data_IF_696348989245
#
_entry.id   IF_696348989245
#
_cell.length_a   1.000
_cell.length_b   1.000
_cell.length_c   1.000
_cell.angle_alpha   90.00
_cell.angle_beta   90.00
_cell.angle_gamma   90.00
#
_symmetry.space_group_name_H-M   'P 1'
#
loop_
_entity.id
_entity.type
_entity.pdbx_description
1 polymer ?
#
# COMPACT_ATOMS: atom_id res chain seq x y z
N UNK A 1 -59.55 -54.07 14.07
CA UNK A 1 -58.14 -53.26 13.82
C UNK A 1 -58.47 -53.31 12.00
N UNK A 2 -58.98 -52.57 11.36
CA UNK A 2 -58.81 -52.56 9.65
C UNK A 2 -57.48 -52.23 9.28
N UNK A 3 -56.82 -52.70 8.05
CA UNK A 3 -55.62 -52.87 7.87
C UNK A 3 -55.91 -51.71 6.60
N UNK A 4 -55.64 -50.53 6.51
CA UNK A 4 -55.44 -50.00 5.00
C UNK A 4 -54.32 -49.84 4.75
N UNK A 5 -54.61 -49.99 3.35
CA UNK A 5 -53.50 -50.69 2.34
C UNK A 5 -52.51 -49.53 1.98
N UNK A 6 -52.22 -48.40 2.99
CA UNK A 6 -50.83 -47.99 2.32
C UNK A 6 -50.35 -46.27 3.94
N UNK A 7 -50.82 -46.89 4.68
CA UNK A 7 -50.40 -45.93 5.99
C UNK A 7 -50.85 -46.47 7.28
N UNK A 8 -49.58 -45.89 8.38
CA UNK A 8 -50.11 -45.95 9.65
C UNK A 8 -50.33 -44.61 10.37
N UNK A 9 -51.83 -44.62 10.29
CA UNK A 9 -52.88 -43.90 10.12
C UNK A 9 -53.16 -43.93 11.74
N UNK A 10 -52.73 -42.76 12.99
CA UNK A 10 -53.02 -43.11 14.48
C UNK A 10 -53.89 -42.12 14.66
N UNK A 11 -55.16 -42.27 14.40
CA UNK A 11 -56.35 -41.99 14.81
C UNK A 11 -56.45 -42.10 16.38
N UNK A 12 -56.54 -40.91 17.41
CA UNK A 12 -57.56 -41.48 18.78
C UNK A 12 -58.55 -40.13 18.86
N UNK A 13 -59.46 -40.32 18.43
CA UNK A 13 -60.16 -39.19 18.21
C UNK A 13 -60.81 -38.01 19.81
N UNK A 14 -60.17 -38.86 20.92
CA UNK A 14 -60.23 -38.22 22.37
C UNK A 14 -58.69 -38.23 23.13
N UNK A 15 -57.59 -38.62 22.69
CA UNK A 15 -56.18 -38.00 23.56
C UNK A 15 -55.18 -37.61 22.44
N UNK A 16 -54.83 -36.30 23.29
CA UNK A 16 -52.94 -36.20 22.91
C UNK A 16 -52.49 -37.36 23.22
N UNK A 17 -52.25 -38.70 22.74
CA UNK A 17 -51.24 -39.67 23.27
C UNK A 17 -50.06 -39.49 22.70
N UNK A 18 -48.98 -39.04 23.62
CA UNK A 18 -47.81 -38.94 22.62
C UNK A 18 -46.85 -39.93 22.31
N UNK A 19 -46.42 -40.29 21.34
CA UNK A 19 -45.64 -40.83 20.31
C UNK A 19 -44.33 -41.08 21.23
N UNK A 20 -44.19 -41.93 22.13
CA UNK A 20 -42.85 -42.01 22.96
C UNK A 20 -41.96 -42.97 22.13
N UNK A 21 -41.02 -42.88 21.46
CA UNK A 21 -39.84 -44.06 20.96
C UNK A 21 -38.66 -44.37 22.91
N UNK A 22 -38.66 -45.66 22.81
CA UNK A 22 -37.85 -45.89 23.42
C UNK A 22 -36.00 -45.44 22.82
N UNK A 23 -35.46 -45.11 23.89
CA UNK A 23 -33.58 -44.86 23.00
C UNK A 23 -33.08 -46.64 22.28
N UNK A 24 -32.46 -45.83 21.43
CA UNK A 24 -32.13 -47.22 20.45
C UNK A 24 -33.29 -47.73 19.42
N UNK A 25 -33.89 -46.97 19.45
CA UNK A 25 -35.07 -47.21 18.45
C UNK A 25 -34.93 -46.60 17.32
N UNK A 26 -35.08 -46.92 16.21
CA UNK A 26 -35.22 -45.85 14.91
C UNK A 26 -36.50 -45.85 14.28
N UNK A 27 -36.99 -44.55 13.76
CA UNK A 27 -37.94 -44.19 13.40
C UNK A 27 -37.48 -44.18 11.78
N UNK A 28 -38.18 -45.70 10.27
CA UNK A 28 -37.68 -45.98 9.56
C UNK A 28 -38.59 -44.82 8.80
N UNK A 29 -38.56 -43.96 7.92
CA UNK A 29 -39.54 -43.50 7.05
C UNK A 29 -39.13 -43.75 4.95
N UNK A 30 -39.79 -43.65 4.28
CA UNK A 30 -39.52 -44.28 2.97
C UNK A 30 -39.99 -45.53 3.02
N UNK A 31 -40.63 -46.04 1.42
CA UNK A 31 -40.85 -47.42 1.18
C UNK A 31 -39.67 -48.45 1.17
N UNK A 32 -38.62 -47.53 1.07
CA UNK A 32 -37.04 -48.66 1.17
C UNK A 32 -36.54 -48.42 2.37
N UNK A 33 -37.35 -47.38 3.55
CA UNK A 33 -36.20 -46.92 4.55
C UNK A 33 -35.26 -45.96 4.48
N UNK A 34 -35.36 -44.97 3.43
CA UNK A 34 -34.50 -44.49 2.96
C UNK A 34 -33.92 -42.84 4.14
N UNK A 35 -34.92 -42.96 5.09
CA UNK A 35 -34.71 -41.93 6.30
C UNK A 35 -34.69 -42.56 7.51
N UNK A 36 -33.68 -42.61 8.43
CA UNK A 36 -33.70 -43.08 9.99
C UNK A 36 -33.89 -41.85 10.60
N UNK A 37 -34.51 -41.60 11.70
CA UNK A 37 -34.53 -40.71 12.63
C UNK A 37 -34.21 -41.96 14.01
N UNK A 38 -33.11 -41.61 14.90
CA UNK A 38 -32.39 -42.56 15.88
C UNK A 38 -32.20 -40.97 16.97
N UNK A 39 -32.78 -41.36 18.16
CA UNK A 39 -31.89 -41.30 19.42
C UNK A 39 -30.95 -42.51 20.19
N UNK A 40 -29.81 -41.91 20.29
CA UNK A 40 -28.25 -42.88 20.53
C UNK A 40 -28.58 -43.09 22.25
N UNK A 41 -28.64 -43.93 23.16
CA UNK A 41 -28.41 -43.64 24.45
C UNK A 41 -27.11 -44.00 25.05
N UNK A 42 -25.94 -44.38 24.40
CA UNK A 42 -24.79 -44.70 24.22
C UNK A 42 -23.72 -43.40 23.83
N UNK A 43 -22.32 -43.53 23.79
CA UNK A 43 -21.60 -42.68 23.39
C UNK A 43 -20.88 -43.66 22.34
N UNK A 44 -20.78 -42.78 21.35
CA UNK A 44 -20.81 -43.36 19.55
C UNK A 44 -19.29 -42.65 19.33
N UNK A 45 -17.75 -43.94 19.60
CA UNK A 45 -16.83 -43.25 19.07
C UNK A 45 -16.58 -42.61 17.57
N UNK A 46 -15.96 -41.74 16.98
CA UNK A 46 -15.63 -41.38 15.54
C UNK A 46 -16.03 -42.47 14.51
N UNK A 47 -16.39 -42.36 13.64
CA UNK A 47 -16.86 -42.93 12.41
C UNK A 47 -17.41 -44.62 12.88
N UNK A 48 -18.28 -44.81 14.47
CA UNK A 48 -18.78 -46.52 14.57
C UNK A 48 -19.71 -46.29 13.49
N UNK A 49 -19.94 -47.87 12.84
CA UNK A 49 -20.76 -47.63 12.23
C UNK A 49 -22.55 -47.84 13.45
N UNK A 50 -23.55 -47.57 12.90
CA UNK A 50 -24.88 -48.19 13.22
C UNK A 50 -25.85 -48.40 12.15
N UNK A 51 -26.08 -49.71 12.54
CA UNK A 51 -26.78 -50.42 11.69
C UNK A 51 -28.21 -50.04 10.96
N UNK A 52 -28.27 -49.40 9.69
CA UNK A 52 -29.69 -48.96 9.27
C UNK A 52 -29.81 -47.10 9.66
N UNK A 53 -28.81 -46.30 9.70
CA UNK A 53 -28.74 -45.51 10.63
C UNK A 53 -27.27 -44.56 10.04
N UNK A 54 -25.95 -45.19 10.52
CA UNK A 54 -24.87 -44.94 9.69
C UNK A 54 -24.01 -45.92 8.49
N UNK A 55 -24.78 -45.95 7.53
CA UNK A 55 -24.48 -46.98 6.45
C UNK A 55 -22.87 -47.03 6.41
N UNK A 56 -22.14 -48.42 5.59
CA UNK A 56 -20.51 -47.94 4.89
C UNK A 56 -19.68 -47.47 5.74
N UNK A 57 -18.70 -46.86 5.64
CA UNK A 57 -17.99 -46.25 6.83
C UNK A 57 -18.17 -44.95 6.93
N UNK A 58 -18.63 -44.75 8.05
CA UNK A 58 -19.06 -43.32 8.53
C UNK A 58 -18.04 -42.23 8.30
N UNK A 59 -18.26 -40.95 8.05
CA UNK A 59 -17.30 -40.13 8.68
C UNK A 59 -17.76 -38.89 9.54
N UNK A 60 -18.04 -39.78 10.57
CA UNK A 60 -18.48 -38.85 11.81
C UNK A 60 -17.88 -38.51 13.29
N UNK A 61 -17.79 -37.38 13.26
CA UNK A 61 -17.16 -37.07 14.93
C UNK A 61 -17.82 -37.90 16.19
N UNK A 62 -16.97 -38.05 17.09
CA UNK A 62 -17.33 -38.41 18.07
C UNK A 62 -19.25 -38.15 18.46
N UNK A 63 -20.14 -39.16 18.94
CA UNK A 63 -21.29 -38.41 18.91
C UNK A 63 -21.61 -38.66 20.52
N UNK A 64 -21.84 -37.75 21.42
CA UNK A 64 -22.23 -38.20 22.75
C UNK A 64 -23.71 -38.95 23.04
N UNK A 65 -23.81 -39.48 24.34
CA UNK A 65 -24.94 -40.46 24.60
C UNK A 65 -26.23 -39.20 24.51
N UNK A 66 -27.25 -39.74 24.50
CA UNK A 66 -28.74 -39.09 24.24
C UNK A 66 -28.37 -38.03 22.27
N UNK A 67 -27.63 -38.26 21.97
CA UNK A 67 -27.84 -37.32 20.30
C UNK A 67 -28.89 -38.20 19.47
N UNK A 68 -29.31 -36.63 19.04
CA UNK A 68 -30.37 -37.13 17.82
C UNK A 68 -29.69 -37.38 16.88
N UNK A 69 -30.20 -38.32 15.70
CA UNK A 69 -29.50 -38.58 14.34
C UNK A 69 -30.50 -38.52 13.43
N UNK A 70 -30.18 -37.65 12.50
CA UNK A 70 -31.13 -37.74 11.36
C UNK A 70 -30.20 -38.55 9.93
N UNK A 71 -30.86 -39.30 9.71
CA UNK A 71 -30.13 -39.76 8.27
C UNK A 71 -30.55 -40.23 7.19
N UNK A 72 -30.02 -39.55 5.87
CA UNK A 72 -30.35 -40.64 4.34
C UNK A 72 -29.41 -41.46 4.73
N UNK A 73 -30.41 -43.15 4.44
CA UNK A 73 -29.59 -44.05 4.34
C UNK A 73 -29.42 -44.50 3.09
N UNK A 74 -29.95 -43.56 1.82
CA UNK A 74 -29.90 -43.71 0.44
C UNK A 74 -28.67 -43.43 0.13
N UNK A 75 -27.86 -43.53 -0.57
CA UNK A 75 -26.62 -43.24 -1.50
C UNK A 75 -27.41 -41.80 -2.01
N UNK A 76 -26.76 -40.70 -1.63
CA UNK A 76 -26.71 -39.30 -2.46
C UNK A 76 -28.18 -38.49 -1.83
N UNK A 77 -29.10 -39.27 -1.25
CA UNK A 77 -30.22 -38.45 -0.80
C UNK A 77 -30.06 -37.22 -0.05
N UNK A 78 -30.26 -36.35 -0.43
CA UNK A 78 -30.15 -34.81 0.23
C UNK A 78 -31.15 -34.61 1.64
N UNK A 79 -31.21 -33.66 2.42
CA UNK A 79 -31.89 -33.08 3.49
C UNK A 79 -31.94 -31.83 3.15
N UNK A 80 -33.35 -31.72 3.79
CA UNK A 80 -33.51 -30.04 3.49
C UNK A 80 -34.65 -29.61 4.56
N UNK A 81 -34.33 -28.59 5.13
CA UNK A 81 -35.17 -27.69 6.44
C UNK A 81 -35.70 -27.00 5.50
N UNK A 82 -37.20 -26.59 5.70
CA UNK A 82 -37.48 -25.33 5.14
C UNK A 82 -39.03 -25.41 6.10
N UNK A 83 -38.94 -23.76 6.17
CA UNK A 83 -39.80 -23.46 6.61
C UNK A 83 -41.00 -22.29 5.76
N UNK A 84 -42.37 -23.01 5.97
CA UNK A 84 -43.77 -22.25 5.35
C UNK A 84 -43.42 -20.39 6.00
N UNK A 85 -43.20 -19.63 4.81
CA UNK A 85 -43.40 -18.04 5.03
C UNK A 85 -44.40 -17.57 3.78
N UNK A 86 -45.66 -17.56 4.63
CA UNK A 86 -46.74 -17.17 4.26
C UNK A 86 -47.22 -17.30 2.75
N UNK A 87 -47.21 -19.06 2.67
CA UNK A 87 -47.44 -19.96 1.14
C UNK A 87 -46.80 -19.86 0.16
N UNK A 88 -44.96 -19.96 0.56
CA UNK A 88 -43.97 -20.52 -0.27
C UNK A 88 -43.27 -21.17 1.34
N UNK A 89 -42.40 -22.54 0.52
CA UNK A 89 -41.57 -23.76 1.64
C UNK A 89 -40.67 -22.48 1.28
N UNK A 90 -39.59 -22.24 2.09
CA UNK A 90 -38.40 -21.76 1.98
C UNK A 90 -37.39 -22.33 2.60
N UNK A 91 -36.12 -22.62 1.92
CA UNK A 91 -35.02 -23.40 2.55
C UNK A 91 -34.59 -22.35 3.79
N UNK A 92 -33.72 -23.33 4.96
CA UNK A 92 -33.48 -22.62 6.11
C UNK A 92 -31.79 -23.50 5.86
N UNK A 93 -31.78 -24.72 5.48
CA UNK A 93 -30.87 -25.35 5.51
C UNK A 93 -30.95 -26.31 4.63
N UNK A 94 -30.12 -27.00 4.25
CA UNK A 94 -29.67 -28.02 2.87
C UNK A 94 -28.68 -28.51 2.92
N UNK A 95 -28.64 -29.82 3.23
CA UNK A 95 -26.98 -31.13 3.13
C UNK A 95 -27.54 -31.26 1.50
N UNK A 96 -26.51 -30.97 0.93
CA UNK A 96 -26.34 -31.78 -0.62
C UNK A 96 -25.55 -32.71 -0.10
N UNK A 97 -26.04 -34.21 -0.48
CA UNK A 97 -25.00 -35.37 0.23
C UNK A 97 -24.32 -35.55 -1.15
N UNK A 98 -25.20 -35.41 -2.94
CA UNK A 98 -24.19 -35.34 -3.44
C UNK A 98 -22.87 -34.36 -4.51
N UNK A 99 -22.78 -33.40 -3.72
CA UNK A 99 -21.92 -32.36 -3.59
C UNK A 99 -20.90 -32.06 -2.64
N UNK A 100 -20.89 -33.33 -1.48
CA UNK A 100 -20.24 -32.52 0.11
C UNK A 100 -20.80 -31.64 0.57
N UNK A 101 -21.48 -30.33 -0.03
CA UNK A 101 -22.16 -29.44 0.54
C UNK A 101 -23.32 -29.04 1.83
N UNK A 102 -22.74 -28.03 2.43
CA UNK A 102 -23.86 -27.70 3.61
C UNK A 102 -24.70 -26.27 3.12
N UNK A 103 -25.59 -25.69 3.21
CA UNK A 103 -26.34 -24.28 2.56
C UNK A 103 -26.91 -24.22 3.51
N UNK A 104 -26.50 -23.38 4.80
CA UNK A 104 -27.12 -22.16 5.28
C UNK A 104 -27.78 -20.74 4.28
N UNK A 105 -29.25 -20.80 4.18
CA UNK A 105 -29.61 -20.14 3.64
C UNK A 105 -30.50 -18.66 4.04
N UNK A 106 -30.04 -17.65 3.58
CA UNK A 106 -31.07 -16.68 4.28
C UNK A 106 -31.53 -15.75 2.69
N UNK A 107 -32.51 -16.16 2.79
CA UNK A 107 -32.97 -15.15 1.59
C UNK A 107 -33.43 -13.47 1.64
N UNK A 108 -32.61 -12.44 2.15
CA UNK A 108 -33.24 -10.91 2.11
C UNK A 108 -32.38 -10.65 3.63
N UNK A 109 -32.28 -11.35 4.70
CA UNK A 109 -31.82 -11.25 5.92
C UNK A 109 -30.42 -11.19 6.04
N UNK A 110 -30.15 -10.48 7.12
CA UNK A 110 -28.30 -10.57 8.05
C UNK A 110 -28.30 -12.23 8.75
N UNK A 111 -27.42 -13.22 8.33
CA UNK A 111 -26.76 -14.02 8.84
C UNK A 111 -25.86 -13.39 10.71
N UNK A 112 -26.95 -14.04 11.64
CA UNK A 112 -26.08 -13.42 12.86
C UNK A 112 -25.37 -14.33 14.00
N UNK A 113 -24.61 -14.37 14.36
CA UNK A 113 -23.90 -15.57 15.07
C UNK A 113 -24.25 -14.88 16.80
N UNK A 114 -24.99 -15.37 17.71
CA UNK A 114 -25.16 -14.64 18.85
C UNK A 114 -24.03 -14.96 19.79
N UNK A 115 -22.75 -15.41 19.43
CA UNK A 115 -21.53 -15.09 20.14
C UNK A 115 -20.75 -14.52 19.62
N UNK A 116 -19.94 -14.28 20.92
CA UNK A 116 -18.81 -12.94 20.92
C UNK A 116 -18.02 -13.06 19.87
N UNK A 117 -17.98 -14.43 19.10
CA UNK A 117 -16.90 -15.02 18.42
C UNK A 117 -17.29 -16.27 17.62
N UNK A 118 -16.58 -15.97 16.18
CA UNK A 118 -17.10 -17.03 14.88
C UNK A 118 -15.43 -17.05 14.28
N UNK A 119 -15.43 -18.35 14.56
CA UNK A 119 -13.76 -19.14 14.23
C UNK A 119 -14.10 -19.46 12.78
N UNK A 120 -13.59 -19.14 11.56
CA UNK A 120 -13.66 -19.70 10.29
C UNK A 120 -12.11 -19.99 10.32
N UNK A 121 -11.77 -21.43 9.70
CA UNK A 121 -10.51 -21.52 9.33
C UNK A 121 -10.41 -21.12 7.62
N UNK A 122 -10.96 -20.74 7.53
CA UNK A 122 -10.90 -20.06 6.17
C UNK A 122 -11.83 -19.50 5.13
N UNK A 123 -11.75 -18.21 4.55
CA UNK A 123 -13.01 -17.70 4.30
C UNK A 123 -13.15 -17.43 2.94
N UNK A 124 -13.73 -18.13 2.21
CA UNK A 124 -13.27 -17.15 0.69
C UNK A 124 -14.73 -16.23 0.30
N UNK A 125 -14.67 -15.27 0.13
CA UNK A 125 -15.53 -14.20 -0.30
C UNK A 125 -15.17 -14.11 -2.21
N UNK A 126 -16.20 -14.50 -2.62
CA UNK A 126 -16.50 -14.53 -3.95
C UNK A 126 -17.82 -13.28 -4.38
N UNK A 127 -17.14 -12.50 -5.23
CA UNK A 127 -17.60 -10.82 -5.53
C UNK A 127 -17.19 -9.53 -4.64
N UNK A 128 -17.91 -8.53 -5.02
CA UNK A 128 -17.41 -7.58 -4.34
C UNK A 128 -17.99 -7.07 -2.60
N UNK A 129 -16.99 -7.10 -1.58
CA UNK A 129 -17.02 -7.12 -0.51
C UNK A 129 -17.76 -5.71 -0.01
N UNK A 130 -18.78 -5.58 -0.50
CA UNK A 130 -19.79 -3.99 -0.36
C UNK A 130 -20.53 -4.05 1.03
N UNK A 131 -20.02 -2.81 2.04
CA UNK A 131 -20.92 -2.14 3.35
C UNK A 131 -20.35 -2.19 3.97
N UNK A 132 -20.81 -0.53 4.45
CA UNK A 132 -19.84 -0.30 5.73
C UNK A 132 -18.13 -0.49 6.58
N UNK A 133 -18.09 0.19 7.83
CA UNK A 133 -16.89 -0.25 8.22
C UNK A 133 -16.30 -1.39 8.22
N UNK A 134 -16.20 -2.19 7.56
CA UNK A 134 -14.87 -3.22 7.82
C UNK A 134 -13.88 -3.27 8.82
N UNK A 135 -14.32 -3.22 9.92
CA UNK A 135 -12.54 -3.25 11.32
C UNK A 135 -12.07 -4.28 11.53
N UNK A 136 -10.76 -4.57 10.76
CA UNK A 136 -9.94 -5.95 11.27
C UNK A 136 -8.84 -5.34 12.26
N UNK A 137 -9.72 -5.48 13.53
CA UNK A 137 -9.03 -4.79 14.64
C UNK A 137 -8.14 -5.62 15.18
N UNK A 138 -7.70 -6.83 15.06
CA UNK A 138 -6.64 -7.83 15.71
C UNK A 138 -6.51 -8.85 14.73
N UNK A 139 -6.02 -8.86 13.31
CA UNK A 139 -5.54 -9.61 12.15
C UNK A 139 -3.82 -9.02 12.77
N UNK A 140 -3.63 -10.18 13.03
CA UNK A 140 -1.68 -9.71 12.93
C UNK A 140 -0.98 -9.52 11.85
N UNK A 141 -1.64 -9.89 10.79
CA UNK A 141 -1.35 -9.84 9.10
C UNK A 141 -2.24 -9.94 8.66
N UNK A 142 -2.88 -8.78 7.41
CA UNK A 142 -3.26 -9.17 6.28
C UNK A 142 -2.72 -9.78 5.35
N UNK A 143 -2.97 -11.72 5.50
CA UNK A 143 -2.25 -11.90 4.19
C UNK A 143 -3.06 -11.78 2.72
N UNK A 144 -2.19 -11.06 2.17
CA UNK A 144 -2.72 -10.84 0.89
C UNK A 144 -1.57 -11.64 -0.11
N UNK A 145 -2.08 -12.32 -0.04
CA UNK A 145 -1.72 -14.13 -0.91
C UNK A 145 -1.42 -15.55 -0.64
N UNK A 146 -2.48 -16.01 -1.71
CA UNK A 146 -1.46 -17.11 -2.21
C UNK A 146 -2.21 -17.60 -3.19
N UNK A 147 -2.35 -16.94 -4.63
CA UNK A 147 -2.25 -17.91 -5.84
C UNK A 147 -1.32 -17.35 -6.97
N UNK A 148 -0.60 -17.90 -7.72
CA UNK A 148 0.69 -16.99 -8.61
C UNK A 148 -0.67 -16.35 -9.38
N UNK A 149 -0.72 -15.27 -9.75
CA UNK A 149 -0.96 -14.53 -10.42
C UNK A 149 0.42 -13.87 -10.49
N UNK A 150 0.74 -14.02 -12.03
CA UNK A 150 1.97 -13.83 -12.11
C UNK A 150 2.49 -12.62 -12.59
N UNK A 151 2.34 -11.87 -12.04
CA UNK A 151 1.87 -10.28 -12.33
C UNK A 151 2.05 -8.80 -10.92
N UNK A 152 0.99 -9.36 -10.04
CA UNK A 152 0.86 -8.59 -9.26
C UNK A 152 -0.01 -8.40 -7.87
N UNK A 153 0.53 -7.92 -7.07
CA UNK A 153 0.27 -8.90 -5.64
C UNK A 153 -1.10 -8.19 -4.87
N UNK A 154 -0.91 -6.82 -5.41
CA UNK A 154 -2.12 -5.79 -4.96
C UNK A 154 -2.28 -4.93 -6.01
N UNK A 155 -3.46 -4.71 -6.68
CA UNK A 155 -3.96 -4.44 -7.89
C UNK A 155 -5.30 -3.77 -7.87
N UNK A 156 -5.37 -2.28 -7.60
CA UNK A 156 -6.48 -1.14 -7.61
C UNK A 156 -6.78 -1.02 -9.23
N UNK A 157 -7.08 -1.45 -10.11
CA UNK A 157 -7.73 -1.76 -11.39
C UNK A 157 -8.50 -1.26 -11.49
N UNK A 158 -9.77 -1.84 -11.03
CA UNK A 158 -11.02 -0.93 -11.68
C UNK A 158 -10.66 0.52 -11.65
N UNK A 159 -10.93 1.26 -13.08
CA UNK A 159 -11.09 2.32 -13.09
C UNK A 159 -13.01 3.12 -12.63
N UNK A 160 -12.98 3.25 -11.41
CA UNK A 160 -13.95 3.63 -11.18
C UNK A 160 -14.00 4.96 -11.13
N UNK A 161 -14.54 5.41 -12.14
CA UNK A 161 -14.95 6.90 -12.36
C UNK A 161 -15.49 7.47 -10.98
N UNK A 162 -14.75 7.86 -10.18
CA UNK A 162 -15.57 8.76 -8.88
C UNK A 162 -15.64 10.39 -9.73
N UNK A 163 -17.36 10.68 -10.12
CA UNK A 163 -17.42 12.40 -10.29
C UNK A 163 -17.60 12.72 -8.83
N UNK A 164 -16.75 14.06 -8.59
CA UNK A 164 -16.66 14.40 -7.48
C UNK A 164 -17.40 15.89 -7.65
N UNK A 165 -18.88 15.14 -6.94
CA UNK A 165 -19.29 16.22 -6.70
C UNK A 165 -19.81 17.33 -5.79
N UNK A 166 -19.00 17.35 -4.94
CA UNK A 166 -18.16 17.89 -3.81
C UNK A 166 -16.65 18.16 -3.68
N UNK A 167 -16.38 19.16 -2.56
CA UNK A 167 -14.85 19.33 -2.39
C UNK A 167 -14.33 18.67 -1.48
N UNK A 168 -14.32 16.90 -2.20
CA UNK A 168 -14.08 16.31 -0.89
C UNK A 168 -12.68 15.33 -1.56
N UNK A 169 -12.05 14.82 -0.78
CA UNK A 169 -10.40 14.34 -0.84
C UNK A 169 -10.89 12.90 -0.75
N UNK A 170 -10.22 12.19 -1.98
CA UNK A 170 -10.07 11.06 -2.51
C UNK A 170 -8.42 10.44 -2.35
N UNK A 171 -8.61 8.99 -2.04
CA UNK A 171 -7.58 8.51 -1.88
C UNK A 171 -7.75 7.28 -2.47
N UNK A 172 -6.18 6.61 -2.60
CA UNK A 172 -6.06 5.41 -2.74
C UNK A 172 -5.92 4.45 -2.23
N UNK A 173 -4.80 5.10 -1.32
CA UNK A 173 -4.57 4.30 -0.01
C UNK A 173 -3.99 5.17 1.00
N UNK A 174 -4.86 5.23 2.27
CA UNK A 174 -4.37 6.68 3.02
C UNK A 174 -3.99 5.89 4.23
N UNK A 175 -2.99 6.36 5.34
CA UNK A 175 -2.90 6.17 6.23
C UNK A 175 -3.03 7.40 6.77
N UNK A 176 -3.60 7.31 7.71
CA UNK A 176 -4.32 8.44 8.49
C UNK A 176 -3.00 9.05 9.68
N UNK A 177 -2.89 8.16 10.28
CA UNK A 177 -1.83 8.65 11.51
C UNK A 177 -1.64 7.32 11.87
N UNK A 178 -0.09 7.50 12.12
CA UNK A 178 0.66 6.66 12.88
C UNK A 178 1.32 7.23 14.05
N UNK A 179 0.61 6.62 15.09
CA UNK A 179 0.65 6.90 16.86
C UNK A 179 1.79 6.30 17.41
N UNK A 180 3.03 6.81 17.73
CA UNK A 180 4.09 6.30 19.05
C UNK A 180 3.41 6.95 20.33
N UNK A 181 3.47 6.59 21.39
CA UNK A 181 3.30 7.30 22.62
C UNK A 181 4.63 6.50 23.12
N UNK A 182 5.32 7.81 24.21
CA UNK A 182 6.27 7.01 25.03
C UNK A 182 5.84 7.44 26.73
N UNK A 183 6.16 6.31 27.47
CA UNK A 183 5.82 6.03 28.58
C UNK A 183 6.90 6.24 29.45
N UNK A 184 8.28 6.38 29.44
CA UNK A 184 10.02 6.30 29.77
C UNK A 184 11.04 7.17 29.25
N UNK A 185 11.92 7.40 29.86
CA UNK A 185 12.63 8.79 29.35
C UNK A 185 13.59 8.54 27.92
N UNK A 186 14.27 7.54 27.71
CA UNK A 186 15.03 6.99 26.90
C UNK A 186 14.86 6.01 26.30
N UNK A 187 14.02 5.63 24.59
CA UNK A 187 14.64 4.71 23.27
C UNK A 187 14.84 5.38 22.27
N UNK A 188 15.76 4.56 21.65
CA UNK A 188 16.04 4.58 20.39
C UNK A 188 15.56 4.14 19.10
N UNK A 189 14.04 3.78 19.17
CA UNK A 189 13.62 3.02 18.16
C UNK A 189 12.66 4.09 17.15
N UNK A 190 12.68 3.64 16.07
CA UNK A 190 12.23 4.23 14.95
C UNK A 190 10.68 4.40 14.53
N UNK A 191 9.57 5.12 14.37
CA UNK A 191 8.64 5.42 13.86
C UNK A 191 8.71 5.59 12.48
N UNK A 192 8.05 3.92 11.83
CA UNK A 192 7.91 4.11 10.16
C UNK A 192 6.77 4.08 10.20
N UNK A 193 6.12 5.13 9.74
CA UNK A 193 4.34 5.62 9.05
C UNK A 193 4.27 4.58 7.86
N UNK A 194 5.13 4.07 6.87
CA UNK A 194 5.01 3.34 5.90
C UNK A 194 6.64 2.94 4.95
N UNK A 195 6.69 1.48 5.35
CA UNK A 195 7.92 0.93 4.62
C UNK A 195 8.09 0.40 3.21
N UNK A 196 8.20 1.16 2.12
CA UNK A 196 7.83 0.17 0.65
C UNK A 196 9.37 0.22 -0.04
N UNK A 197 9.74 -1.85 0.83
CA UNK A 197 11.02 -2.31 0.36
C UNK A 197 11.06 -3.30 -0.35
N UNK A 198 11.90 -3.01 -0.99
CA UNK A 198 12.22 -4.34 -2.33
C UNK A 198 13.33 -4.34 -2.64
N UNK A 199 13.79 -6.31 -2.82
CA UNK A 199 15.03 -6.09 -2.43
C UNK A 199 14.98 -7.40 -3.66
N UNK A 200 16.07 -7.24 -4.46
CA UNK A 200 17.23 -8.44 -4.99
C UNK A 200 17.31 -9.51 -4.43
N UNK A 201 17.07 -10.75 -4.24
CA UNK A 201 18.21 -11.89 -3.46
C UNK A 201 19.49 -12.06 -4.36
N UNK A 202 20.41 -11.86 -4.11
CA UNK A 202 21.55 -11.99 -4.93
C UNK A 202 21.90 -13.28 -4.95
N UNK A 203 21.18 -14.61 -5.84
CA UNK A 203 21.36 -16.09 -5.84
C UNK A 203 21.84 -16.44 -7.30
N UNK A 204 21.61 -15.51 -8.39
CA UNK A 204 22.17 -15.66 -9.67
C UNK A 204 22.69 -14.82 -10.15
N UNK A 205 23.80 -15.86 -11.20
CA UNK A 205 25.18 -14.85 -11.98
C UNK A 205 24.41 -14.03 -13.12
N UNK A 206 22.85 -13.45 -13.32
CA UNK A 206 21.99 -12.71 -14.20
C UNK A 206 22.19 -11.59 -14.08
N UNK A 207 22.77 -11.13 -15.24
CA UNK A 207 22.72 -9.54 -15.20
C UNK A 207 21.43 -8.72 -15.19
N UNK A 208 20.69 -8.10 -14.75
CA UNK A 208 19.65 -7.39 -14.73
C UNK A 208 19.60 -6.49 -15.94
N UNK A 209 19.38 -6.68 -16.80
CA UNK A 209 20.01 -5.45 -18.24
C UNK A 209 18.75 -4.63 -18.02
N UNK A 210 19.29 -3.15 -18.87
CA UNK A 210 18.57 -2.02 -18.77
C UNK A 210 17.19 -1.79 -19.55
N UNK A 211 15.83 -2.08 -19.03
CA UNK A 211 14.89 -1.46 -19.85
C UNK A 211 13.92 -1.08 -18.56
N UNK A 212 13.59 -1.33 -16.63
CA UNK A 212 13.81 -0.84 -15.96
C UNK A 212 14.62 -1.58 -14.90
N UNK A 213 15.47 -0.94 -14.05
CA UNK A 213 15.74 -1.21 -12.82
C UNK A 213 15.04 -2.38 -11.92
N UNK A 214 15.68 -2.49 -10.51
CA UNK A 214 14.85 -2.09 -9.82
C UNK A 214 14.29 -0.76 -9.12
N UNK A 215 13.15 -0.97 -9.41
CA UNK A 215 11.72 0.43 -8.80
C UNK A 215 11.19 0.37 -7.36
N UNK A 216 11.87 1.22 -6.43
CA UNK A 216 11.29 1.11 -5.57
C UNK A 216 9.95 2.07 -4.87
N UNK A 217 10.03 3.02 -5.73
CA UNK A 217 8.66 3.48 -5.77
C UNK A 217 8.51 4.42 -6.90
N UNK A 218 7.41 4.15 -7.77
CA UNK A 218 7.18 5.05 -8.98
C UNK A 218 5.62 5.63 -8.78
N UNK A 219 6.14 7.03 -8.69
CA UNK A 219 4.66 7.50 -8.91
C UNK A 219 4.35 8.20 -10.18
N UNK A 220 3.18 8.16 -11.06
CA UNK A 220 3.18 8.96 -12.33
C UNK A 220 1.85 10.15 -12.27
N UNK A 221 2.09 11.12 -12.65
CA UNK A 221 0.83 11.43 -12.71
C UNK A 221 0.31 11.47 -14.12
N UNK A 222 -0.61 11.20 -14.30
CA UNK A 222 -1.47 10.91 -16.14
C UNK A 222 -2.73 12.02 -15.79
N UNK A 223 -2.91 12.62 -16.55
CA UNK A 223 -3.81 13.84 -17.19
C UNK A 223 -4.94 13.04 -18.39
N UNK A 224 -6.11 12.32 -18.29
CA UNK A 224 -6.49 11.69 -19.12
C UNK A 224 -7.67 12.91 -19.79
N UNK A 225 -7.84 13.14 -20.98
CA UNK A 225 -8.26 13.82 -21.84
C UNK A 225 -9.75 12.97 -22.27
N UNK A 226 -10.87 12.55 -21.68
CA UNK A 226 -11.85 11.94 -21.81
C UNK A 226 -12.36 12.07 -23.47
N UNK A 227 -12.56 13.15 -24.24
CA UNK A 227 -12.97 13.81 -25.45
C UNK A 227 -12.73 14.84 -25.71
N UNK A 228 -13.18 15.78 -26.87
CA UNK A 228 -13.09 17.10 -27.70
C UNK A 228 -13.65 18.40 -27.10
N UNK A 229 -13.44 18.39 -25.90
CA UNK A 229 -13.83 18.97 -25.25
C UNK A 229 -12.73 20.69 -24.80
N UNK A 230 -13.28 21.66 -24.34
CA UNK A 230 -12.33 22.94 -24.38
C UNK A 230 -11.37 22.39 -23.30
N UNK A 231 -9.92 23.55 -23.47
CA UNK A 231 -9.06 22.42 -22.95
C UNK A 231 -9.02 23.06 -21.46
N UNK A 232 -8.97 21.79 -20.25
CA UNK A 232 -8.88 22.06 -19.13
C UNK A 232 -7.40 22.50 -18.60
N UNK A 233 -7.52 23.54 -17.37
CA UNK A 233 -6.51 23.75 -16.91
C UNK A 233 -6.02 23.13 -15.40
N UNK A 234 -5.44 22.00 -15.25
CA UNK A 234 -4.90 21.59 -14.03
C UNK A 234 -3.72 22.86 -13.08
N UNK A 235 -4.71 23.67 -12.01
CA UNK A 235 -3.43 24.30 -11.13
C UNK A 235 -2.74 23.71 -10.45
N UNK A 236 -1.64 23.42 -10.17
CA UNK A 236 -0.69 22.43 -9.49
C UNK A 236 -0.98 20.87 -9.28
N UNK A 237 0.47 20.52 -10.09
CA UNK A 237 0.05 19.23 -9.41
C UNK A 237 1.58 18.29 -9.00
N UNK A 238 1.51 17.30 -7.99
CA UNK A 238 2.51 16.74 -8.21
C UNK A 238 2.67 15.21 -7.71
N UNK A 239 3.45 14.24 -8.34
CA UNK A 239 3.54 13.15 -8.56
C UNK A 239 4.17 12.95 -6.48
N UNK A 240 4.70 13.56 -5.92
CA UNK A 240 5.22 13.69 -5.04
C UNK A 240 5.17 14.66 -3.99
N UNK A 241 4.84 14.65 -2.60
CA UNK A 241 5.14 16.03 -2.10
C UNK A 241 4.98 15.78 -0.71
N UNK A 242 5.77 16.33 0.36
CA UNK A 242 6.44 16.10 1.35
C UNK A 242 6.18 17.65 2.15
N UNK A 243 5.44 17.49 3.23
CA UNK A 243 4.52 18.92 4.10
C UNK A 243 5.16 18.17 4.96
N UNK A 244 5.71 19.60 5.36
CA UNK A 244 5.55 19.50 7.27
C UNK A 244 3.89 20.14 7.83
N UNK A 245 3.67 18.73 9.12
CA UNK A 245 2.34 19.37 9.89
C UNK A 245 2.52 20.27 10.43
N UNK A 246 1.47 21.40 10.64
CA UNK A 246 1.36 22.10 11.76
C UNK A 246 1.53 21.96 13.27
N UNK A 247 2.85 22.27 13.41
CA UNK A 247 3.27 21.78 15.09
C UNK A 247 2.47 22.76 15.76
N UNK A 248 2.63 22.02 16.62
CA UNK A 248 2.09 22.56 18.06
C UNK A 248 2.75 23.75 18.95
N UNK A 249 2.77 24.46 19.27
CA UNK A 249 3.60 25.58 19.90
C UNK A 249 4.83 25.10 21.50
N UNK A 250 4.22 23.61 21.50
CA UNK A 250 5.27 23.03 22.74
C UNK A 250 5.85 22.13 22.06
N UNK A 251 6.42 22.23 20.89
CA UNK A 251 7.30 20.64 20.14
C UNK A 251 8.95 21.73 20.00
N UNK A 252 9.95 21.04 20.18
CA UNK A 252 11.03 21.73 19.52
C UNK A 252 11.36 20.55 19.15
N UNK A 253 12.02 20.82 17.67
CA UNK A 253 12.63 19.58 16.76
C UNK A 253 14.01 20.57 16.42
N UNK A 254 15.03 19.57 17.14
CA UNK A 254 16.70 20.49 16.99
C UNK A 254 17.01 20.42 15.48
N UNK A 255 16.64 19.39 14.59
CA UNK A 255 16.98 19.01 13.05
C UNK A 255 15.41 18.68 12.34
N UNK A 256 15.34 19.00 11.34
CA UNK A 256 13.82 18.71 10.46
C UNK A 256 14.44 18.47 8.74
N UNK A 257 14.14 17.26 8.37
CA UNK A 257 14.64 16.90 6.95
C UNK A 257 13.26 16.60 6.49
N UNK A 258 12.81 17.38 5.36
CA UNK A 258 11.66 17.36 4.21
C UNK A 258 11.90 16.35 3.00
N UNK A 259 13.14 16.05 2.86
CA UNK A 259 13.84 14.87 1.95
C UNK A 259 14.96 14.90 2.28
N UNK A 260 15.34 13.51 2.57
CA UNK A 260 16.77 13.27 2.69
C UNK A 260 16.89 11.97 1.90
N UNK A 261 17.78 11.92 1.37
CA UNK A 261 18.69 11.13 0.06
C UNK A 261 19.77 10.98 0.46
N UNK A 262 19.89 9.48 0.71
CA UNK A 262 21.77 8.90 1.33
C UNK A 262 22.23 7.87 0.51
N UNK A 263 23.14 7.92 0.13
CA UNK A 263 23.62 6.64 -0.66
C UNK A 263 24.53 6.00 -0.01
N UNK A 264 24.44 5.17 0.50
CA UNK A 264 24.75 4.02 1.09
C UNK A 264 25.88 2.88 0.07
N UNK A 265 27.15 3.15 -0.24
CA UNK A 265 27.53 2.58 -1.12
C UNK A 265 28.72 1.69 -0.24
N UNK A 266 28.58 0.40 0.16
CA UNK A 266 29.38 -0.95 0.02
C UNK A 266 29.49 -1.53 -1.25
N UNK A 267 29.01 -0.92 -2.36
CA UNK A 267 29.02 -1.68 -3.79
C UNK A 267 30.23 -0.54 -5.11
N UNK A 268 30.46 -1.24 -5.72
CA UNK A 268 30.85 -0.83 -7.11
C UNK A 268 30.23 0.14 -8.25
N UNK A 269 29.78 1.19 -7.54
CA UNK A 269 28.47 2.03 -8.43
C UNK A 269 29.42 3.00 -9.61
N UNK A 270 29.48 2.52 -10.77
CA UNK A 270 30.19 3.62 -11.86
C UNK A 270 29.89 4.99 -11.32
N UNK A 271 28.05 5.36 -11.39
CA UNK A 271 27.67 6.36 -11.59
C UNK A 271 26.56 6.33 -10.94
N UNK A 272 26.60 7.80 -9.57
CA UNK A 272 25.50 7.71 -8.67
C UNK A 272 24.87 9.29 -8.48
N UNK A 273 23.85 9.22 -8.81
CA UNK A 273 22.99 10.29 -8.67
C UNK A 273 22.07 10.37 -7.45
N UNK A 274 22.22 11.32 -6.51
CA UNK A 274 21.64 11.62 -5.75
C UNK A 274 20.20 12.22 -6.06
N UNK A 275 19.84 13.51 -6.63
CA UNK A 275 18.24 13.28 -7.55
C UNK A 275 19.30 13.65 -8.91
N UNK A 276 18.63 13.19 -9.81
CA UNK A 276 18.45 13.60 -11.37
C UNK A 276 17.46 14.00 -11.59
N UNK A 277 17.59 15.37 -12.42
CA UNK A 277 16.49 16.08 -13.30
C UNK A 277 16.87 16.24 -14.46
N UNK A 278 16.14 15.37 -15.47
CA UNK A 278 16.23 15.19 -16.85
C UNK A 278 15.84 16.72 -17.25
N UNK A 279 15.93 16.79 -18.87
CA UNK A 279 15.44 17.68 -19.88
C UNK A 279 14.09 18.02 -19.63
N UNK A 280 13.54 19.22 -19.78
CA UNK A 280 12.29 19.54 -19.46
C UNK A 280 12.13 20.40 -21.15
N UNK A 281 11.25 19.88 -22.23
CA UNK A 281 11.44 19.88 -22.94
C UNK A 281 10.12 20.34 -23.74
N UNK A 282 8.60 20.47 -22.55
CA UNK A 282 7.18 20.65 -22.96
C UNK A 282 6.88 21.99 -22.65
N UNK A 283 7.58 23.00 -21.99
CA UNK A 283 7.09 24.14 -21.47
C UNK A 283 6.96 25.23 -22.56
N UNK A 284 5.56 25.68 -23.04
CA UNK A 284 5.70 26.81 -23.87
C UNK A 284 6.24 28.44 -23.24
N UNK A 285 6.84 28.28 -21.93
CA UNK A 285 7.02 29.47 -21.23
C UNK A 285 7.95 29.60 -20.44
N UNK A 286 8.30 28.60 -19.84
CA UNK A 286 9.92 28.40 -18.65
C UNK A 286 9.07 26.93 -18.04
N UNK A 287 10.66 26.71 -17.94
CA UNK A 287 10.88 25.17 -17.20
C UNK A 287 11.69 25.31 -16.22
N UNK A 288 11.75 24.51 -15.58
CA UNK A 288 12.57 25.46 -13.93
C UNK A 288 13.06 23.30 -13.39
N UNK A 289 14.17 23.35 -13.48
CA UNK A 289 14.65 21.95 -12.67
C UNK A 289 14.70 21.93 -11.41
N UNK A 290 15.59 23.30 -10.96
CA UNK A 290 15.57 23.27 -9.67
C UNK A 290 14.43 24.60 -9.02
N UNK A 291 13.50 24.93 -8.44
CA UNK A 291 13.04 26.19 -8.11
C UNK A 291 13.26 26.34 -6.33
N UNK A 292 13.44 27.32 -5.59
CA UNK A 292 13.18 27.54 -4.50
C UNK A 292 13.24 28.96 -4.21
N UNK A 293 11.81 28.85 -3.54
CA UNK A 293 11.03 29.92 -3.49
C UNK A 293 11.53 31.06 -2.48
N UNK A 294 12.35 30.99 -1.76
CA UNK A 294 13.40 31.23 -0.56
C UNK A 294 13.22 30.83 0.84
N UNK A 295 14.57 30.87 1.20
CA UNK A 295 15.13 30.95 2.88
C UNK A 295 15.56 32.05 2.96
N UNK A 296 14.92 31.78 4.48
CA UNK A 296 15.71 32.67 5.76
C UNK A 296 17.07 33.06 5.73
N UNK A 297 17.54 31.42 5.84
CA UNK A 297 19.60 31.66 5.75
C UNK A 297 20.17 31.46 4.83
N UNK A 298 19.40 30.18 3.72
CA UNK A 298 20.28 29.95 2.32
C UNK A 298 19.21 29.52 1.72
N UNK A 299 19.43 30.06 0.24
CA UNK A 299 18.02 29.00 -0.17
C UNK A 299 19.11 27.45 -1.01
N UNK A 300 20.43 27.50 -1.26
CA UNK A 300 20.92 26.61 -1.74
C UNK A 300 21.90 26.91 -0.83
N UNK A 301 22.94 25.61 0.22
CA UNK A 301 23.78 25.65 0.81
C UNK A 301 24.94 24.37 0.36
N UNK A 302 26.07 24.76 -0.45
CA UNK A 302 26.86 23.67 -1.33
C UNK A 302 27.71 23.52 0.07
N UNK A 303 28.23 22.13 -0.02
CA UNK A 303 28.92 21.41 1.01
C UNK A 303 29.05 22.26 2.46
N UNK A 304 27.71 21.36 2.67
CA UNK A 304 27.28 21.96 4.50
C UNK A 304 28.38 21.69 5.72
N UNK A 305 28.48 20.71 4.94
CA UNK A 305 29.86 19.63 6.37
C UNK A 305 31.40 20.19 6.99
N UNK A 306 31.79 21.04 5.90
CA UNK A 306 33.08 21.68 6.54
C UNK A 306 33.51 23.23 5.59
N UNK A 307 34.33 24.01 5.92
CA UNK A 307 34.32 24.95 4.77
C UNK A 307 35.54 24.33 4.02
N UNK A 308 35.07 23.83 2.75
CA UNK A 308 36.63 22.80 2.22
C UNK A 308 36.41 23.67 0.97
N UNK A 309 37.76 24.04 0.39
CA UNK A 309 38.32 24.42 -0.34
C UNK A 309 39.03 24.16 -2.01
N UNK A 310 38.30 22.94 -2.52
CA UNK A 310 38.09 22.03 -3.70
C UNK A 310 36.98 22.46 -4.52
N UNK A 311 37.51 22.15 -5.91
CA UNK A 311 36.34 22.55 -7.11
C UNK A 311 35.51 20.85 -6.66
N UNK A 312 35.76 20.51 -5.91
CA UNK A 312 34.55 18.97 -5.76
C UNK A 312 33.24 19.59 -5.13
N UNK A 313 33.28 20.70 -4.17
CA UNK A 313 32.12 20.70 -3.33
C UNK A 313 31.56 21.98 -3.80
N UNK A 314 31.91 22.60 -5.13
CA UNK A 314 31.22 23.86 -5.94
C UNK A 314 30.20 23.06 -7.30
N UNK A 315 29.68 24.81 -7.47
CA UNK A 315 29.37 24.24 -8.92
C UNK A 315 29.92 23.99 -9.93
N UNK A 316 29.13 22.93 -10.86
CA UNK A 316 30.55 22.44 -11.89
C UNK A 316 29.00 22.24 -13.50
N UNK A 317 29.85 22.98 -14.35
CA UNK A 317 28.99 23.20 -15.35
C UNK A 317 29.66 22.23 -17.08
N UNK A 318 28.30 21.48 -17.72
CA UNK A 318 28.96 20.72 -18.86
C UNK A 318 28.97 19.13 -18.15
N UNK A 319 29.38 18.52 -18.89
CA UNK A 319 29.11 16.67 -18.47
C UNK A 319 30.04 16.24 -18.52
N UNK A 320 31.47 17.15 -19.42
CA UNK A 320 32.49 17.01 -18.83
C UNK A 320 33.42 17.17 -17.78
N UNK A 321 32.74 18.67 -17.13
CA UNK A 321 33.46 19.23 -16.15
C UNK A 321 34.10 20.37 -16.81
N UNK A 322 33.82 20.78 -17.60
CA UNK A 322 34.46 21.75 -18.08
C UNK A 322 34.69 23.46 -17.67
N UNK A 323 33.56 23.88 -16.74
CA UNK A 323 34.02 25.06 -16.01
C UNK A 323 33.47 24.53 -14.38
N UNK A 324 34.30 25.15 -13.28
CA UNK A 324 33.32 25.08 -12.23
C UNK A 324 33.61 26.28 -11.64
N UNK A 325 32.96 26.44 -10.48
CA UNK A 325 32.75 28.02 -9.40
C UNK A 325 33.13 27.26 -8.46
N UNK A 326 33.92 27.62 -7.18
CA UNK A 326 33.88 26.55 -6.00
C UNK A 326 34.72 28.12 -4.99
N UNK A 327 34.63 27.60 -3.81
CA UNK A 327 35.50 28.58 -2.51
C UNK A 327 36.68 28.17 -2.78
N UNK A 328 37.94 28.81 -3.09
CA UNK A 328 39.05 28.37 -2.73
C UNK A 328 39.84 29.05 -1.49
N UNK A 329 38.98 30.01 -0.71
CA UNK A 329 39.40 30.28 0.75
C UNK A 329 38.00 31.22 1.83
N UNK A 330 37.83 31.72 2.63
CA UNK A 330 37.06 32.55 3.20
C UNK A 330 36.81 33.66 2.27
N UNK A 331 35.57 33.97 1.93
CA UNK A 331 35.34 34.80 1.20
C UNK A 331 35.51 35.21 -0.77
N UNK A 332 36.61 33.97 -0.76
CA UNK A 332 37.12 33.76 -2.15
C UNK A 332 36.40 32.59 -2.86
N UNK A 333 35.85 33.51 -3.97
CA UNK A 333 35.25 32.83 -4.93
C UNK A 333 36.42 31.90 -6.13
N UNK A 334 36.56 31.30 -6.76
CA UNK A 334 37.65 30.90 -7.92
C UNK A 334 37.03 30.09 -9.13
N UNK A 335 37.51 29.95 -10.40
CA UNK A 335 37.42 28.83 -11.23
C UNK A 335 38.98 28.48 -11.62
N UNK A 336 39.15 27.32 -12.12
CA UNK A 336 40.29 26.64 -12.32
C UNK A 336 41.33 27.60 -13.34
N UNK A 337 40.64 27.99 -14.81
CA UNK A 337 41.19 28.61 -15.66
C UNK A 337 41.00 30.67 -15.30
N UNK A 338 40.11 30.87 -16.71
CA UNK A 338 39.79 32.53 -16.83
C UNK A 338 38.32 32.54 -16.11
N UNK A 339 37.97 33.44 -15.61
CA UNK A 339 36.69 33.90 -16.00
C UNK A 339 36.17 35.04 -16.51
N UNK A 340 35.06 35.33 -17.39
CA UNK A 340 35.18 35.70 -18.49
C UNK A 340 33.38 36.77 -18.16
N UNK A 341 33.42 37.82 -17.74
CA UNK A 341 32.54 38.42 -17.56
C UNK A 341 31.82 39.56 -18.21
N UNK A 342 30.93 39.88 -18.91
CA UNK A 342 30.19 40.88 -19.35
C UNK A 342 30.86 42.07 -19.28
N UNK A 343 30.71 42.64 -17.56
CA UNK A 343 31.29 43.59 -17.18
C UNK A 343 31.87 43.41 -15.66
N UNK A 344 33.31 44.04 -14.92
CA UNK A 344 33.59 43.94 -13.70
C UNK A 344 33.28 45.11 -13.01
N UNK A 345 32.43 44.91 -12.28
CA UNK A 345 32.45 46.00 -11.38
C UNK A 345 32.72 45.99 -9.67
N UNK A 346 34.30 46.57 -10.08
CA UNK A 346 35.33 46.28 -8.33
C UNK A 346 34.88 46.86 -7.43
N UNK A 347 34.34 46.70 -6.47
CA UNK A 347 33.38 47.93 -5.64
C UNK A 347 34.55 48.31 -4.62
N UNK A 348 34.85 49.58 -4.69
CA UNK A 348 36.12 50.30 -3.81
C UNK A 348 36.98 49.58 -2.69
N UNK A 349 38.02 49.17 -2.79
CA UNK A 349 38.92 48.53 -2.04
C UNK A 349 39.42 49.94 -1.95
N UNK A 350 39.52 51.13 -1.55
CA UNK A 350 40.33 52.08 -1.03
C UNK A 350 41.58 51.64 0.40
N UNK A 351 42.09 50.82 -0.28
CA UNK A 351 43.44 50.28 0.30
C UNK A 351 44.69 49.97 -0.81
N UNK A 352 45.66 51.46 -1.17
CA UNK A 352 46.57 51.23 -1.43
C UNK A 352 47.52 50.71 -0.41
N UNK A 353 47.38 49.10 -0.48
CA UNK A 353 48.45 48.21 0.05
C UNK A 353 49.31 47.62 -1.28
N UNK A 354 50.09 48.42 -1.69
CA UNK A 354 51.31 48.00 -3.29
C UNK A 354 52.25 46.32 -2.62
N UNK A 355 51.62 45.86 -0.96
CA UNK A 355 52.18 44.62 -0.73
C UNK A 355 50.99 42.99 -0.61
N UNK A 356 49.82 43.82 -1.24
CA UNK A 356 48.77 42.47 -1.33
C UNK A 356 48.67 42.13 -3.04
N UNK A 357 49.16 40.69 -2.92
CA UNK A 357 49.12 40.15 -4.19
C UNK A 357 48.02 40.08 -5.03
N UNK A 358 47.46 41.35 -5.61
CA UNK A 358 46.36 41.34 -6.39
C UNK A 358 46.46 42.23 -7.61
N UNK A 359 47.61 42.47 -8.68
CA UNK A 359 48.31 42.81 -9.47
C UNK A 359 47.30 42.51 -10.32
N UNK A 360 46.17 43.53 -10.85
CA UNK A 360 46.21 43.52 -12.17
C UNK A 360 47.12 43.56 -13.79
N UNK A 361 47.71 42.73 -14.04
CA UNK A 361 49.24 42.94 -15.05
C UNK A 361 48.70 43.40 -15.83
N UNK A 362 47.69 43.75 -16.53
CA UNK A 362 47.07 44.04 -17.79
C UNK A 362 45.97 44.87 -17.58
N UNK A 363 45.90 46.13 -17.70
CA UNK A 363 44.83 47.04 -17.99
C UNK A 363 45.33 46.72 -19.54
N UNK A 364 44.72 46.22 -20.47
CA UNK A 364 44.44 46.49 -21.97
C UNK A 364 43.31 47.53 -22.04
N UNK A 365 44.23 48.74 -21.99
CA UNK A 365 43.26 50.20 -22.18
C UNK A 365 43.79 50.18 -23.50
N UNK A 366 42.95 50.03 -25.16
CA UNK A 366 43.32 50.24 -25.98
C UNK A 366 42.97 52.25 -25.81
N UNK A 367 44.23 52.09 -25.58
CA UNK A 367 45.01 53.91 -25.72
C UNK A 367 44.53 53.82 -27.27
N UNK A 368 43.23 54.91 -27.78
CA UNK A 368 43.43 54.91 -28.91
C UNK A 368 44.53 55.70 -29.32
N UNK A 369 45.27 55.69 -30.29
CA UNK A 369 46.73 55.91 -30.39
C UNK A 369 46.60 57.65 -30.32
N UNK A 370 46.88 58.12 -29.51
CA UNK A 370 46.42 59.88 -29.43
C UNK A 370 47.21 60.32 -28.56
N UNK A 371 47.30 59.90 -27.04
CA UNK A 371 48.27 60.88 -26.52
C UNK A 371 49.25 60.41 -25.71
N UNK A 372 50.64 60.48 -26.68
CA UNK A 372 51.72 60.43 -26.07
C UNK A 372 52.32 61.71 -27.23
N UNK A 373 52.15 62.71 -26.48
CA UNK A 373 52.92 63.58 -26.76
C UNK A 373 53.59 64.71 -25.67
N UNK A 374 54.21 64.83 -24.80
CA UNK A 374 54.52 65.93 -23.70
C UNK A 374 55.35 65.02 -22.74
N UNK A 375 56.70 64.75 -22.85
CA UNK A 375 57.78 64.52 -21.93
C UNK A 375 59.17 65.00 -23.07
N UNK A 376 58.61 66.60 -23.46
CA UNK A 376 60.10 67.23 -23.54
C UNK A 376 60.55 68.10 -22.58
N UNK A 377 62.05 67.43 -22.45
CA UNK A 377 63.26 67.42 -21.67
C UNK A 377 63.11 68.90 -21.31
N UNK A 378 63.11 69.13 -20.30
CA UNK A 378 63.41 70.51 -19.78
C UNK A 378 64.98 70.37 -19.24
N UNK A 379 65.60 71.91 -20.53
CA UNK A 379 67.17 71.53 -19.83
C UNK A 379 67.95 71.62 -18.30
#
# INVERSE_FOLDING_TARGET
>A
MEVFDSGLEIFDERRSVPITFLDDISLLLGTSSDIAIRLHSAVLNANTALAGVLIGTPVTPALAANSLIISNVTADGDILIAANDGGHSRTALFFDASTPDTYLYNVGGTWTAGATTWTIPAVTLGGDVTGGNYNLSSIGNIGLGNTAVSTTALLFSNAKTYVLTDDASIHGIFINSLYGYKTSAAYTGTLYGSLFRVSIPATNTQNWTAALGLIGYHAVLHTYNPGAGAPYTVTGAAAFSAEAPNFQSYTTFTTYYGLIIAANANARIATNYGIYIGDQTGGTTADYGVAIAGADTAALWLGSGADNTDAANGIMFGSSKDTNLYRSAANTLKTDDAFSAASFSVGATAGTDESGSGTITTFTCTIVKGIVTAFAKVS
#
